data_IF_768887528640
#
_entry.id   IF_768887528640
#
_cell.length_a   1.000
_cell.length_b   1.000
_cell.length_c   1.000
_cell.angle_alpha   90.00
_cell.angle_beta   90.00
_cell.angle_gamma   90.00
#
_symmetry.space_group_name_H-M   'P 1'
#
loop_
_entity.id
_entity.type
_entity.pdbx_description
1 polymer ?
#
# COMPACT_ATOMS: atom_id res chain seq x y z
N UNK A 1 9.11 7.48 -4.35
CA UNK A 1 8.29 7.17 -5.76
C UNK A 1 7.36 8.93 -5.00
N UNK A 2 6.84 9.74 -5.73
CA UNK A 2 6.43 10.51 -5.81
C UNK A 2 5.19 10.79 -4.76
N UNK A 3 4.35 11.17 -3.87
CA UNK A 3 3.28 11.23 -3.28
C UNK A 3 1.77 10.83 -3.98
N UNK A 4 2.12 11.91 -4.87
CA UNK A 4 0.24 11.71 -5.65
C UNK A 4 0.79 10.90 -7.01
N UNK A 5 1.63 10.02 -6.73
CA UNK A 5 2.16 8.76 -7.93
C UNK A 5 0.65 7.66 -7.82
N UNK A 6 -0.30 7.94 -9.23
CA UNK A 6 -1.66 6.71 -8.48
C UNK A 6 -1.06 5.47 -9.10
N UNK A 7 -1.15 4.67 -7.99
CA UNK A 7 -0.79 3.17 -7.88
C UNK A 7 -2.25 2.35 -8.23
N UNK A 8 -3.21 2.66 -7.42
CA UNK A 8 -4.47 2.02 -7.99
C UNK A 8 -5.21 3.30 -8.79
N UNK A 9 -5.96 2.57 -10.06
CA UNK A 9 -6.58 3.05 -10.86
C UNK A 9 -8.41 2.87 -10.07
N UNK A 10 -8.75 1.97 -10.15
CA UNK A 10 -9.98 1.41 -9.81
C UNK A 10 -10.36 2.62 -8.68
N UNK A 11 -9.28 2.97 -7.91
CA UNK A 11 -9.56 3.71 -6.13
C UNK A 11 -8.99 4.67 -6.45
N UNK A 12 -8.07 4.70 -6.98
CA UNK A 12 -7.66 6.65 -7.12
C UNK A 12 -6.75 6.45 -5.89
N UNK A 13 -5.98 5.04 -5.52
CA UNK A 13 -5.25 5.11 -4.26
C UNK A 13 -3.54 5.69 -4.63
N UNK A 14 -2.99 6.74 -4.19
CA UNK A 14 -1.88 7.09 -4.70
C UNK A 14 -0.67 6.69 -3.33
N UNK A 15 0.61 6.55 -4.08
CA UNK A 15 1.38 5.85 -3.29
C UNK A 15 1.87 7.17 -2.10
N UNK A 16 1.57 7.85 -1.96
CA UNK A 16 1.48 8.71 -0.25
C UNK A 16 0.34 8.23 0.42
N UNK A 17 -0.76 7.92 -0.06
CA UNK A 17 -1.80 6.99 0.98
C UNK A 17 -1.08 5.74 1.48
N UNK A 18 -0.44 4.97 0.33
CA UNK A 18 0.09 3.97 1.23
C UNK A 18 0.99 3.91 2.01
N UNK A 19 2.50 4.99 1.86
CA UNK A 19 2.95 5.04 2.44
C UNK A 19 2.55 5.90 3.89
N UNK A 20 1.45 6.77 4.02
CA UNK A 20 1.03 6.91 5.42
C UNK A 20 0.57 6.17 5.97
N UNK A 21 -0.07 5.01 5.62
CA UNK A 21 -1.01 3.57 6.59
C UNK A 21 0.44 3.30 6.71
N UNK A 22 1.54 2.49 6.14
CA UNK A 22 2.37 1.46 6.48
C UNK A 22 3.53 2.63 7.52
N UNK A 23 3.61 3.98 7.83
CA UNK A 23 4.38 4.69 8.18
C UNK A 23 3.24 4.87 9.89
N UNK A 24 2.38 4.86 9.54
CA UNK A 24 1.00 4.95 10.92
C UNK A 24 1.16 3.57 11.70
N UNK A 25 1.71 2.11 10.73
CA UNK A 25 1.34 0.94 11.46
C UNK A 25 2.45 0.93 12.22
N UNK A 26 1.62 0.46 13.95
CA UNK A 26 2.61 0.44 15.10
C UNK A 26 2.82 -1.10 15.27
N UNK A 27 2.41 -1.81 14.89
CA UNK A 27 2.71 -3.61 14.75
C UNK A 27 2.82 -4.58 13.51
N UNK A 28 4.32 -3.92 13.01
CA UNK A 28 4.78 -4.01 11.64
C UNK A 28 4.80 -5.78 12.00
N UNK A 29 4.54 -6.82 11.65
CA UNK A 29 4.88 -8.20 11.72
C UNK A 29 5.05 -8.67 10.31
N UNK A 30 4.95 -8.34 9.27
CA UNK A 30 4.83 -8.87 7.69
C UNK A 30 4.22 -7.71 7.08
N UNK A 31 4.95 -7.75 5.78
CA UNK A 31 4.13 -7.46 4.54
C UNK A 31 2.70 -8.12 3.75
N UNK A 32 2.66 -8.85 4.47
CA UNK A 32 0.89 -9.30 4.06
C UNK A 32 -0.31 -8.90 5.00
N UNK A 33 0.15 -8.68 6.69
CA UNK A 33 -0.24 -8.05 7.01
C UNK A 33 -0.78 -6.60 7.07
N UNK A 34 0.40 -5.52 6.90
CA UNK A 34 0.39 -4.39 6.42
C UNK A 34 -0.49 -4.15 4.99
N UNK A 35 -0.20 -5.33 4.05
CA UNK A 35 -1.10 -5.06 3.04
C UNK A 35 -2.54 -4.73 3.50
N UNK A 36 -3.03 -5.94 4.67
CA UNK A 36 -4.32 -6.01 4.83
C UNK A 36 -5.17 -4.50 4.86
N UNK A 37 -4.10 -3.75 6.01
CA UNK A 37 -4.41 -2.70 6.58
C UNK A 37 -4.82 -1.53 5.46
N UNK A 38 -3.48 -1.44 4.35
CA UNK A 38 -3.50 -0.62 3.17
C UNK A 38 -4.86 -0.90 2.55
N UNK A 39 -5.51 -2.13 2.36
CA UNK A 39 -6.87 -2.60 1.66
C UNK A 39 -7.97 -1.97 2.57
N UNK A 40 -7.85 -2.39 3.73
CA UNK A 40 -8.70 -1.71 4.67
C UNK A 40 -8.94 -0.34 4.90
N UNK A 41 -8.13 0.43 4.39
CA UNK A 41 -8.13 1.92 4.64
C UNK A 41 -8.33 2.46 3.38
N UNK A 42 -7.68 2.26 2.09
CA UNK A 42 -7.32 2.79 0.96
C UNK A 42 -8.80 1.88 -0.19
N UNK A 43 -9.12 0.85 0.43
CA UNK A 43 -9.73 0.22 -0.99
C UNK A 43 -9.06 -0.98 -1.54
N UNK A 44 -7.90 -0.75 -1.77
CA UNK A 44 -7.55 -0.91 -3.22
C UNK A 44 -7.37 -2.43 -3.60
N UNK A 45 -7.31 -2.78 -4.52
CA UNK A 45 -7.51 -4.64 -4.66
C UNK A 45 -8.80 -4.63 -4.86
N UNK A 46 -9.96 -4.20 -4.52
CA UNK A 46 -11.18 -4.55 -4.27
C UNK A 46 -12.28 -4.25 -6.07
N UNK A 47 -11.12 -3.91 -6.78
CA UNK A 47 -11.89 -3.41 -8.24
C UNK A 47 -11.94 -4.29 -9.21
N UNK A 48 -10.18 -4.29 -9.76
CA UNK A 48 -9.51 -5.03 -10.79
C UNK A 48 -8.81 -6.09 -10.19
N UNK A 49 -7.56 -5.65 -9.10
CA UNK A 49 -7.18 -6.84 -8.70
C UNK A 49 -5.68 -5.70 -9.01
N UNK A 50 -5.79 -5.88 -10.25
CA UNK A 50 -4.27 -5.51 -11.10
C UNK A 50 -3.20 -4.44 -10.12
N UNK A 51 -2.99 -4.07 -9.05
CA UNK A 51 -2.85 -3.00 -8.22
C UNK A 51 -1.79 -4.28 -7.30
N UNK A 52 -2.40 -5.08 -7.09
CA UNK A 52 -1.68 -5.87 -5.94
C UNK A 52 -0.42 -6.31 -5.70
N UNK A 53 0.19 -6.89 -6.59
CA UNK A 53 1.69 -6.42 -6.59
C UNK A 53 2.10 -5.82 -6.66
N UNK A 54 2.27 -4.83 -7.03
CA UNK A 54 3.09 -3.53 -6.88
C UNK A 54 2.87 -2.91 -5.42
N UNK A 55 1.22 -3.10 -5.14
CA UNK A 55 1.33 -2.62 -3.35
C UNK A 55 1.98 -3.45 -2.71
N UNK A 56 2.38 -4.56 -2.86
CA UNK A 56 3.21 -5.31 -1.81
C UNK A 56 4.66 -4.96 -2.25
N UNK A 57 5.11 -4.47 -3.09
CA UNK A 57 6.46 -4.20 -3.75
C UNK A 57 6.71 -3.10 -2.91
N UNK A 58 5.73 -1.94 -2.91
CA UNK A 58 5.62 -1.01 -2.57
C UNK A 58 6.16 -1.14 -1.17
N UNK A 59 4.92 -2.00 0.03
CA UNK A 59 5.16 -1.95 0.79
C UNK A 59 6.50 -2.75 1.89
N UNK A 60 6.62 -3.95 1.02
CA UNK A 60 8.48 -4.28 1.09
C UNK A 60 9.13 -3.19 0.89
N UNK A 61 9.28 -2.94 0.11
CA UNK A 61 10.30 -1.65 0.21
C UNK A 61 10.63 -0.84 1.30
N UNK A 62 9.06 -0.36 1.95
CA UNK A 62 9.45 0.83 2.98
C UNK A 62 9.35 0.08 4.30
N UNK A 63 9.66 -1.66 4.53
CA UNK A 63 9.76 -1.88 5.33
C UNK A 63 11.24 -2.32 5.71
N UNK A 64 11.53 -2.93 4.54
CA UNK A 64 12.89 -3.68 4.23
C UNK A 64 14.15 -2.40 4.05
N UNK A 65 13.82 -1.41 3.68
CA UNK A 65 14.87 -0.34 3.17
C UNK A 65 15.40 1.10 3.68
N UNK A 66 14.52 0.51 5.21
CA UNK A 66 14.63 1.50 6.52
C UNK A 66 16.18 1.62 7.28
#
# INVERSE_FOLDING_TARGET
>A
MESGTIICNCKQVTYGQIENVVREEKNISNVVQVFDDVQKQTHCSTGCGGCHDKIMDIIADLLYQR
#
